data_IF_931406914820
#
_entry.id   IF_931406914820
#
_cell.length_a   1.000
_cell.length_b   1.000
_cell.length_c   1.000
_cell.angle_alpha   90.00
_cell.angle_beta   90.00
_cell.angle_gamma   90.00
#
_symmetry.space_group_name_H-M   'P 1'
#
loop_
_entity.id
_entity.type
_entity.pdbx_description
1 polymer ?
#
# COMPACT_ATOMS: atom_id res chain seq x y z
N UNK A 1 64.29 15.37 -49.33
CA UNK A 1 63.40 15.96 -48.30
C UNK A 1 62.94 15.16 -47.88
N UNK A 2 62.99 14.68 -46.07
CA UNK A 2 61.99 13.99 -45.58
C UNK A 2 61.22 14.93 -45.33
N UNK A 3 59.58 14.22 -45.77
CA UNK A 3 58.16 15.15 -45.27
C UNK A 3 57.50 14.26 -44.29
N UNK A 4 57.71 14.01 -43.14
CA UNK A 4 56.36 13.06 -42.41
C UNK A 4 54.78 13.39 -42.52
N UNK A 5 54.18 12.14 -42.39
CA UNK A 5 53.16 11.95 -41.29
C UNK A 5 51.87 12.91 -42.35
N UNK A 6 50.81 12.29 -42.40
CA UNK A 6 49.05 12.26 -42.01
C UNK A 6 48.91 11.03 -41.97
N UNK A 7 48.58 10.32 -40.33
CA UNK A 7 47.46 9.13 -40.53
C UNK A 7 46.02 10.13 -39.94
N UNK A 8 45.26 9.95 -40.95
CA UNK A 8 44.04 10.19 -40.49
C UNK A 8 43.21 8.61 -40.11
N UNK A 9 43.10 9.10 -38.90
CA UNK A 9 42.28 7.98 -37.84
C UNK A 9 41.09 7.88 -38.77
N UNK A 10 40.17 6.68 -39.23
CA UNK A 10 38.99 6.99 -39.32
C UNK A 10 38.41 6.65 -37.59
N UNK A 11 37.83 7.89 -37.24
CA UNK A 11 36.67 7.56 -36.00
C UNK A 11 35.37 7.15 -36.36
N UNK A 12 35.33 5.45 -36.55
CA UNK A 12 33.92 4.90 -36.51
C UNK A 12 33.27 5.60 -35.50
N UNK A 13 31.98 6.21 -35.58
CA UNK A 13 31.22 6.72 -34.56
C UNK A 13 30.42 5.31 -35.11
N UNK A 14 30.43 4.00 -33.80
CA UNK A 14 29.47 3.34 -33.05
C UNK A 14 28.68 4.39 -32.01
N UNK A 15 27.40 4.44 -32.75
CA UNK A 15 26.45 5.08 -31.66
C UNK A 15 25.78 4.19 -31.90
N UNK A 16 25.29 2.62 -31.45
CA UNK A 16 23.98 2.10 -31.57
C UNK A 16 24.57 1.01 -30.30
N UNK A 17 22.83 0.93 -29.76
CA UNK A 17 22.74 0.01 -28.26
C UNK A 17 23.34 0.65 -26.91
N UNK A 18 22.68 1.97 -26.97
CA UNK A 18 22.30 1.92 -25.51
C UNK A 18 20.41 1.32 -25.37
N UNK A 19 20.93 0.01 -24.74
CA UNK A 19 19.35 -0.68 -24.73
C UNK A 19 19.50 -0.27 -23.09
N UNK A 20 18.89 0.69 -23.14
CA UNK A 20 17.86 1.06 -21.96
C UNK A 20 16.92 0.12 -21.91
N UNK A 21 17.47 -1.18 -20.74
CA UNK A 21 16.03 -1.98 -20.38
C UNK A 21 16.15 -1.61 -18.95
N UNK A 22 15.36 -0.36 -18.79
CA UNK A 22 14.15 -0.61 -17.62
C UNK A 22 12.60 -0.86 -18.42
N UNK A 23 12.65 -2.15 -18.14
CA UNK A 23 11.01 -2.72 -18.16
C UNK A 23 11.37 -4.22 -17.89
N UNK A 24 12.17 -4.52 -16.71
CA UNK A 24 11.77 -5.42 -15.68
C UNK A 24 10.73 -5.49 -15.44
N UNK A 25 9.91 -5.84 -16.11
CA UNK A 25 8.52 -5.88 -15.62
C UNK A 25 7.92 -6.19 -14.26
N UNK A 26 7.21 -5.64 -12.96
CA UNK A 26 6.80 -5.98 -12.00
C UNK A 26 6.09 -7.31 -12.27
N UNK A 27 5.58 -7.82 -12.91
CA UNK A 27 4.43 -9.16 -13.36
C UNK A 27 5.33 -10.23 -13.13
N UNK A 28 6.76 -10.24 -13.17
CA UNK A 28 7.95 -11.43 -12.98
C UNK A 28 7.95 -11.65 -11.08
N UNK A 29 7.57 -10.90 -10.71
CA UNK A 29 8.15 -11.24 -9.40
C UNK A 29 7.52 -11.79 -7.99
N UNK A 30 6.47 -12.22 -8.33
CA UNK A 30 5.99 -13.20 -7.64
C UNK A 30 5.36 -14.90 -7.77
N UNK A 31 5.06 -15.24 -9.67
CA UNK A 31 6.02 -16.23 -10.05
C UNK A 31 6.05 -17.48 -9.20
N UNK A 32 7.70 -17.34 -8.51
CA UNK A 32 7.88 -18.12 -7.57
C UNK A 32 6.57 -18.80 -6.47
N UNK A 33 5.84 -18.01 -5.62
CA UNK A 33 4.96 -18.26 -5.37
C UNK A 33 3.84 -18.87 -5.51
N UNK A 34 3.59 -19.64 -6.74
CA UNK A 34 2.87 -20.03 -7.53
C UNK A 34 1.38 -19.77 -8.33
N UNK A 35 0.55 -20.06 -8.79
CA UNK A 35 -0.30 -19.10 -9.79
C UNK A 35 -1.55 -19.42 -9.06
N UNK A 36 -2.20 -17.99 -9.23
CA UNK A 36 -3.58 -17.22 -9.55
C UNK A 36 -4.18 -18.36 -9.79
N UNK A 37 -5.20 -19.01 -9.02
CA UNK A 37 -6.12 -20.03 -9.76
C UNK A 37 -7.43 -18.96 -9.70
N UNK A 38 -8.50 -18.80 -10.79
CA UNK A 38 -9.86 -18.44 -10.38
C UNK A 38 -10.48 -18.85 -9.47
N UNK A 39 -11.03 -18.15 -8.44
CA UNK A 39 -12.00 -18.04 -7.64
C UNK A 39 -11.41 -18.73 -6.32
N UNK A 40 -10.05 -18.51 -6.26
CA UNK A 40 -9.09 -19.12 -5.26
C UNK A 40 -8.34 -18.30 -4.74
N UNK A 41 -8.18 -18.38 -3.11
CA UNK A 41 -7.21 -17.10 -2.71
C UNK A 41 -6.03 -17.96 -3.20
N UNK A 42 -4.65 -17.44 -3.54
CA UNK A 42 -3.84 -17.55 -3.65
C UNK A 42 -2.96 -18.16 -1.97
N UNK A 43 -1.46 -18.38 -1.70
CA UNK A 43 -0.90 -18.66 -0.95
C UNK A 43 -0.25 -17.51 0.08
N UNK A 44 -0.18 -17.28 1.28
CA UNK A 44 0.09 -16.52 2.19
C UNK A 44 1.12 -15.70 1.85
N UNK A 45 2.22 -16.23 1.25
CA UNK A 45 3.53 -15.68 0.40
C UNK A 45 3.07 -15.48 -0.62
N UNK A 46 1.88 -15.49 -1.56
CA UNK A 46 2.03 -15.05 -3.05
C UNK A 46 0.91 -13.33 -2.80
N UNK A 47 0.73 -14.05 -1.59
CA UNK A 47 -0.41 -12.08 -1.80
C UNK A 47 0.17 -11.49 -0.97
N UNK A 48 1.23 -11.81 -0.42
CA UNK A 48 2.48 -10.41 0.61
C UNK A 48 2.85 -10.12 -0.48
N UNK A 49 3.41 -10.97 -1.52
CA UNK A 49 4.00 -10.33 -2.72
C UNK A 49 3.16 -9.28 -3.93
N UNK A 50 2.17 -9.59 -3.83
CA UNK A 50 1.16 -8.76 -4.77
C UNK A 50 0.86 -7.11 -3.75
N UNK A 51 0.70 -7.38 -2.72
CA UNK A 51 0.75 -6.43 -1.62
C UNK A 51 1.72 -5.04 -1.45
N UNK A 52 3.02 -6.10 -1.61
CA UNK A 52 4.65 -5.78 -1.27
C UNK A 52 4.56 -4.70 -2.63
N UNK A 53 4.23 -5.36 -3.63
CA UNK A 53 4.80 -5.00 -5.02
C UNK A 53 4.10 -3.57 -5.33
N UNK A 54 2.49 -3.88 -5.36
CA UNK A 54 1.55 -2.77 -5.29
C UNK A 54 1.40 -1.56 -4.23
N UNK A 55 2.56 -1.71 -3.65
CA UNK A 55 2.58 -0.31 -2.56
C UNK A 55 4.15 -0.01 -3.07
N UNK A 56 4.72 -0.54 -3.46
CA UNK A 56 6.30 -0.27 -3.98
C UNK A 56 6.30 0.72 -5.50
N UNK A 57 5.04 0.20 -6.30
CA UNK A 57 4.80 0.64 -7.39
C UNK A 57 4.57 2.20 -6.84
N UNK A 58 3.80 2.32 -5.85
CA UNK A 58 3.17 4.09 -5.93
C UNK A 58 4.17 4.52 -4.38
N UNK A 59 5.48 4.29 -3.74
CA UNK A 59 6.09 4.51 -2.75
C UNK A 59 5.26 4.79 -1.92
N UNK A 60 4.95 3.43 -1.40
CA UNK A 60 3.72 3.48 0.16
C UNK A 60 5.38 2.83 0.63
N UNK A 61 4.71 2.48 2.09
CA UNK A 61 5.61 1.51 2.98
C UNK A 61 4.24 0.06 2.89
N UNK A 62 5.05 -0.75 2.25
CA UNK A 62 4.49 -1.96 2.13
C UNK A 62 4.07 -2.30 3.99
N UNK A 63 4.14 -2.28 4.87
CA UNK A 63 3.53 -2.82 6.05
C UNK A 63 2.48 -2.02 5.91
N UNK A 64 2.00 -0.84 6.13
CA UNK A 64 0.62 -0.24 5.67
C UNK A 64 -0.44 -0.99 5.02
N UNK A 65 -0.09 -1.01 3.90
CA UNK A 65 -0.66 -1.99 2.87
C UNK A 65 -1.39 -3.02 3.22
N UNK A 66 -0.57 -3.84 3.75
CA UNK A 66 -0.18 -5.10 4.57
C UNK A 66 -1.57 -5.51 5.59
N UNK A 67 -1.29 -4.13 6.74
CA UNK A 67 -2.39 -4.05 7.66
C UNK A 67 -3.58 -3.40 7.55
N UNK A 68 -3.63 -2.57 6.39
CA UNK A 68 -4.74 -2.75 6.17
C UNK A 68 -5.27 -3.42 5.26
N UNK A 69 -4.99 -4.30 4.43
CA UNK A 69 -5.55 -5.47 3.95
C UNK A 69 -6.06 -6.67 4.96
N UNK A 70 -5.08 -6.98 6.37
CA UNK A 70 -5.49 -7.52 6.70
C UNK A 70 -6.40 -7.00 7.83
N UNK A 71 -6.78 -5.75 8.34
CA UNK A 71 -8.21 -5.70 8.81
C UNK A 71 -9.18 -4.99 7.89
N UNK A 72 -8.81 -5.43 7.03
CA UNK A 72 -10.45 -5.13 5.56
C UNK A 72 -10.82 -6.57 5.90
N UNK A 73 -9.76 -7.85 5.26
CA UNK A 73 -10.49 -8.75 4.85
C UNK A 73 -9.40 -10.14 5.31
N UNK A 74 -8.68 -9.87 6.36
CA UNK A 74 -7.47 -10.88 6.69
C UNK A 74 -6.42 -11.53 6.00
N UNK A 75 -6.28 -10.70 4.35
CA UNK A 75 -5.87 -11.20 3.31
C UNK A 75 -6.86 -11.97 2.32
N UNK A 76 -8.24 -12.01 2.53
CA UNK A 76 -8.33 -12.95 1.78
C UNK A 76 -9.69 -11.80 0.38
N UNK A 77 -9.71 -12.56 -0.78
CA UNK A 77 -10.35 -12.10 -1.97
C UNK A 77 -11.79 -12.94 -2.00
N UNK A 78 -11.71 -14.40 -1.62
CA UNK A 78 -12.82 -15.24 -2.19
C UNK A 78 -12.94 -16.05 -0.54
N UNK A 79 -14.23 -16.07 -0.17
CA UNK A 79 -14.58 -17.01 0.79
C UNK A 79 -14.46 -18.36 0.63
N UNK A 80 -14.79 -19.37 1.41
CA UNK A 80 -14.80 -20.74 1.03
C UNK A 80 -15.39 -21.04 -0.27
N UNK A 81 -16.35 -20.53 -0.57
CA UNK A 81 -16.89 -21.54 -1.73
C UNK A 81 -16.56 -20.92 -2.87
N UNK A 82 -15.85 -20.13 -2.85
CA UNK A 82 -14.87 -19.30 -4.18
C UNK A 82 -15.85 -17.80 -4.57
N UNK A 83 -16.85 -17.51 -4.05
CA UNK A 83 -17.45 -16.32 -4.16
C UNK A 83 -16.77 -15.34 -3.74
N UNK A 84 -16.65 -14.12 -4.19
CA UNK A 84 -15.92 -12.67 -3.40
C UNK A 84 -16.94 -12.46 -2.44
N UNK A 85 -15.63 -11.91 -1.76
CA UNK A 85 -16.43 -11.44 -0.04
C UNK A 85 -16.37 -10.00 -0.75
N UNK A 86 -17.62 -9.91 -0.58
CA UNK A 86 -18.57 -8.65 -0.34
C UNK A 86 -19.31 -8.13 0.90
N UNK A 87 -18.65 -7.22 2.13
CA UNK A 87 -19.35 -6.83 3.25
C UNK A 87 -20.71 -6.26 2.74
N UNK A 88 -21.47 -5.98 4.21
CA UNK A 88 -23.02 -5.86 4.21
C UNK A 88 -23.01 -3.97 3.51
N UNK A 89 -21.61 -3.29 3.96
CA UNK A 89 -21.62 -1.95 3.05
C UNK A 89 -21.15 -2.14 1.40
N UNK A 90 -21.45 -2.91 0.67
CA UNK A 90 -20.91 -3.07 -0.41
C UNK A 90 -19.35 -3.07 -0.63
N UNK A 91 -18.76 -3.25 0.59
CA UNK A 91 -16.92 -3.36 0.38
C UNK A 91 -16.71 -4.59 -0.27
N UNK A 92 -16.06 -4.23 -1.31
CA UNK A 92 -15.32 -5.47 -2.78
C UNK A 92 -13.85 -6.45 -2.56
N UNK A 93 -13.50 -7.73 -1.59
CA UNK A 93 -12.86 -8.34 -1.93
C UNK A 93 -11.55 -8.01 -0.75
N UNK A 94 -10.34 -8.31 -1.19
CA UNK A 94 -9.36 -8.30 0.06
C UNK A 94 -9.19 -6.98 0.33
N UNK A 95 -9.18 -5.59 -0.32
CA UNK A 95 -8.86 -4.32 0.27
C UNK A 95 -10.44 -3.78 0.59
N UNK A 96 -11.14 -4.78 0.36
CA UNK A 96 -12.72 -3.81 0.47
C UNK A 96 -12.69 -2.72 0.07
N UNK A 97 -13.42 -2.41 -1.45
CA UNK A 97 -13.34 -1.21 -2.02
C UNK A 97 -14.65 -1.24 -2.03
N UNK A 98 -15.12 0.37 -1.65
CA UNK A 98 -16.48 0.46 -1.27
C UNK A 98 -16.46 1.74 -1.72
N UNK A 99 -17.56 2.19 -2.83
CA UNK A 99 -18.04 3.66 -3.17
C UNK A 99 -17.10 3.92 -4.35
N UNK A 100 -16.28 3.43 -4.86
CA UNK A 100 -15.35 3.53 -5.82
C UNK A 100 -16.28 3.12 -7.72
N UNK A 101 -16.86 3.88 -7.94
CA UNK A 101 -17.83 3.75 -9.51
C UNK A 101 -16.94 3.61 -10.57
N UNK A 102 -15.66 4.49 -10.36
CA UNK A 102 -14.77 4.41 -11.29
C UNK A 102 -13.73 3.32 -11.80
N UNK A 103 -14.03 2.13 -10.57
CA UNK A 103 -13.15 1.13 -11.21
C UNK A 103 -13.87 0.19 -11.73
N UNK A 104 -13.38 -0.99 -12.14
CA UNK A 104 -14.72 -1.91 -13.27
C UNK A 104 -14.77 -2.46 -11.71
N UNK A 105 -16.14 -3.04 -11.89
CA UNK A 105 -16.86 -3.56 -10.64
C UNK A 105 -16.69 -5.56 -10.55
N UNK A 106 -16.56 -5.70 -11.93
CA UNK A 106 -16.25 -7.05 -12.17
C UNK A 106 -14.76 -7.67 -11.92
N UNK A 107 -13.63 -6.88 -12.34
CA UNK A 107 -12.95 -6.76 -12.09
C UNK A 107 -12.34 -6.77 -10.24
N UNK A 108 -12.82 -6.11 -9.59
CA UNK A 108 -12.30 -5.93 -8.15
C UNK A 108 -13.14 -7.15 -7.90
N UNK A 109 -13.75 -7.86 -7.89
CA UNK A 109 -14.78 -9.57 -7.63
C UNK A 109 -13.59 -10.58 -8.06
N UNK A 110 -13.33 -10.62 -9.35
CA UNK A 110 -12.21 -11.70 -9.39
C UNK A 110 -11.14 -11.78 -9.78
N UNK A 111 -10.26 -10.23 -10.10
CA UNK A 111 -9.12 -10.04 -9.89
C UNK A 111 -8.35 -9.50 -8.68
N UNK A 112 -8.03 -10.57 -7.93
CA UNK A 112 -7.21 -10.43 -6.66
C UNK A 112 -6.03 -8.85 -7.07
N UNK A 113 -5.27 -9.18 -8.22
CA UNK A 113 -4.47 -8.09 -8.85
C UNK A 113 -5.51 -6.70 -8.74
N UNK A 114 -5.96 -6.71 -9.30
CA UNK A 114 -7.06 -5.34 -9.79
C UNK A 114 -7.34 -4.96 -8.52
N UNK A 115 -7.62 -5.82 -7.83
CA UNK A 115 -8.54 -5.38 -5.94
C UNK A 115 -7.48 -4.87 -5.03
N UNK A 116 -6.35 -5.31 -5.24
CA UNK A 116 -5.11 -4.90 -4.65
C UNK A 116 -4.66 -3.11 -4.74
N UNK A 117 -4.44 -3.19 -6.64
CA UNK A 117 -3.94 -1.93 -7.09
C UNK A 117 -5.40 -0.84 -7.16
N UNK A 118 -6.38 -0.88 -6.48
CA UNK A 118 -7.40 -0.06 -6.46
C UNK A 118 -7.58 0.29 -5.44
N UNK A 119 -7.19 -0.79 -3.99
CA UNK A 119 -6.95 -0.40 -3.14
C UNK A 119 -6.27 0.99 -2.62
N UNK A 120 -4.79 0.48 -2.77
CA UNK A 120 -3.50 1.02 -2.47
C UNK A 120 -3.36 2.60 -3.52
N UNK A 121 -4.49 2.12 -4.25
CA UNK A 121 -4.61 3.52 -5.13
C UNK A 121 -5.58 4.14 -4.43
N UNK A 122 -6.74 4.18 -3.99
CA UNK A 122 -7.84 4.91 -2.91
C UNK A 122 -7.02 5.19 -1.77
N UNK A 123 -6.19 4.26 -1.13
CA UNK A 123 -5.35 4.52 -0.18
C UNK A 123 -4.41 6.03 0.16
N UNK A 124 -3.50 5.97 -1.17
CA UNK A 124 -2.89 6.70 -1.73
C UNK A 124 -3.61 8.18 -2.30
N UNK A 125 -4.90 8.31 -2.52
CA UNK A 125 -5.11 9.06 -2.96
C UNK A 125 -5.97 9.85 -1.36
N UNK A 126 -6.31 9.19 -0.55
CA UNK A 126 -6.29 9.55 0.90
C UNK A 126 -5.09 9.99 1.86
N UNK A 127 -3.74 9.37 1.15
CA UNK A 127 -2.42 10.32 1.65
C UNK A 127 -2.17 11.84 0.41
N UNK A 128 -3.14 11.96 0.11
CA UNK A 128 -2.36 12.81 -1.35
C UNK A 128 -4.08 14.20 -0.61
N UNK A 129 -4.74 13.79 -0.19
CA UNK A 129 -5.62 14.84 0.77
C UNK A 129 -5.04 15.96 1.42
N UNK A 130 -5.56 17.24 1.28
CA UNK A 130 -4.75 18.27 1.94
C UNK A 130 -5.76 18.90 3.36
N UNK A 131 -6.53 18.62 3.59
CA UNK A 131 -7.81 18.29 4.59
C UNK A 131 -7.39 17.68 6.18
N UNK A 132 -6.51 16.38 5.55
CA UNK A 132 -6.19 15.58 6.56
C UNK A 132 -4.97 16.18 7.72
N UNK A 133 -4.41 15.63 8.33
CA UNK A 133 -3.39 16.39 9.28
C UNK A 133 -2.20 15.79 8.83
N UNK A 134 -0.85 15.83 8.80
CA UNK A 134 0.07 15.31 8.47
C UNK A 134 1.16 15.24 9.46
N UNK A 135 2.08 14.46 9.81
CA UNK A 135 3.21 14.92 10.65
C UNK A 135 4.27 15.37 9.61
N UNK A 136 4.16 16.98 10.65
CA UNK A 136 5.34 17.72 9.87
C UNK A 136 6.41 17.04 9.53
N UNK A 137 7.25 17.68 8.12
CA UNK A 137 8.79 17.25 8.13
C UNK A 137 8.70 15.70 7.73
N UNK A 138 7.91 14.97 8.04
CA UNK A 138 7.61 13.68 7.67
C UNK A 138 7.17 13.40 6.42
N UNK A 139 7.74 12.61 5.08
CA UNK A 139 7.28 11.64 3.77
C UNK A 139 6.75 10.86 4.22
N UNK A 140 6.02 10.30 2.54
CA UNK A 140 5.32 8.90 2.48
C UNK A 140 5.99 7.48 3.07
N UNK A 141 7.17 8.17 3.17
CA UNK A 141 8.18 6.80 3.64
C UNK A 141 7.98 6.26 4.93
N UNK A 142 7.15 7.29 5.78
CA UNK A 142 7.10 7.37 7.22
C UNK A 142 5.58 6.91 7.72
N UNK A 143 6.40 5.61 8.16
CA UNK A 143 4.23 4.87 8.54
C UNK A 143 3.63 5.69 9.57
N UNK A 144 4.22 6.76 10.20
CA UNK A 144 3.49 7.24 11.05
C UNK A 144 2.59 8.18 10.31
N UNK A 145 2.80 8.42 9.11
CA UNK A 145 2.91 9.61 8.53
C UNK A 145 1.19 9.29 7.44
N UNK A 146 0.54 8.30 8.01
CA UNK A 146 -0.12 7.50 6.74
C UNK A 146 -1.22 7.44 7.99
N UNK A 147 -1.52 7.82 9.42
CA UNK A 147 -2.02 7.43 10.38
C UNK A 147 -3.96 7.85 9.74
N UNK A 148 -3.95 9.10 9.66
CA UNK A 148 -4.89 9.93 9.06
C UNK A 148 -5.50 9.64 7.47
N UNK A 149 -4.38 9.19 6.85
CA UNK A 149 -4.79 8.38 5.44
C UNK A 149 -5.38 7.06 5.50
N UNK A 150 -4.88 6.37 6.74
CA UNK A 150 -5.65 4.82 6.52
C UNK A 150 -7.25 5.05 7.55
N UNK A 151 -6.94 6.61 8.29
CA UNK A 151 -8.64 6.80 8.87
C UNK A 151 -9.55 7.06 7.85
N UNK A 152 -8.70 7.99 6.83
CA UNK A 152 -9.86 8.82 5.95
C UNK A 152 -10.25 6.98 4.63
N UNK A 153 -9.28 5.99 4.76
CA UNK A 153 -9.72 5.26 4.03
C UNK A 153 -11.08 4.33 4.35
N UNK A 154 -11.24 4.02 5.37
CA UNK A 154 -12.50 3.26 5.88
C UNK A 154 -13.32 4.91 6.85
N UNK A 155 -12.94 5.54 6.03
CA UNK A 155 -14.01 7.11 6.43
C UNK A 155 -13.36 8.24 7.33
N UNK A 156 -13.53 9.41 6.98
CA UNK A 156 -13.83 10.70 7.90
C UNK A 156 -14.85 10.73 8.73
N UNK A 157 -15.50 10.03 9.62
CA UNK A 157 -16.64 9.95 10.32
C UNK A 157 -16.02 9.69 11.88
N UNK A 158 -17.53 10.50 12.94
CA UNK A 158 -16.87 10.29 14.54
C UNK A 158 -16.76 9.17 14.66
N UNK A 159 -16.87 8.11 14.66
CA UNK A 159 -16.52 6.86 14.86
C UNK A 159 -14.89 6.23 14.49
N UNK A 160 -14.61 7.02 13.66
CA UNK A 160 -12.92 7.05 13.41
C UNK A 160 -11.88 8.29 14.11
N UNK A 161 -12.78 9.09 15.51
CA UNK A 161 -12.05 10.35 15.88
C UNK A 161 -11.25 9.07 16.52
N UNK A 162 -10.03 9.83 17.08
CA UNK A 162 -8.82 9.14 17.65
C UNK A 162 -9.14 9.42 18.85
N UNK A 163 -10.27 10.43 19.40
CA UNK A 163 -10.43 10.73 20.68
C UNK A 163 -12.30 10.42 20.49
N UNK A 164 -12.64 9.96 21.78
CA UNK A 164 -14.32 10.24 22.14
C UNK A 164 -14.44 12.17 22.50
N UNK A 165 -15.35 12.46 21.67
CA UNK A 165 -15.49 13.40 22.32
C UNK A 165 -16.17 13.76 23.72
N UNK A 166 -16.62 13.17 23.83
CA UNK A 166 -17.74 13.34 25.60
C UNK A 166 -16.48 13.29 26.75
N UNK A 167 -15.09 12.66 26.33
CA UNK A 167 -14.26 12.11 27.70
C UNK A 167 -13.05 12.85 27.39
N UNK A 168 -12.92 13.03 25.80
CA UNK A 168 -11.02 13.61 25.14
C UNK A 168 -10.25 11.98 25.49
N UNK A 169 -11.03 10.84 26.18
CA UNK A 169 -9.94 9.70 26.21
C UNK A 169 -9.52 9.29 25.07
N UNK A 170 -8.84 8.28 24.47
CA UNK A 170 -8.44 7.52 23.14
C UNK A 170 -9.55 6.73 22.86
N UNK A 171 -9.36 6.31 21.57
CA UNK A 171 -10.47 5.29 21.02
C UNK A 171 -9.88 4.78 20.13
N UNK A 172 -9.02 3.79 21.33
CA UNK A 172 -8.93 2.10 20.96
C UNK A 172 -9.21 1.65 19.52
N UNK A 173 -10.80 1.35 19.62
CA UNK A 173 -11.31 1.57 18.50
C UNK A 173 -11.60 1.46 17.15
N UNK A 174 -11.21 2.92 16.59
CA UNK A 174 -11.13 3.79 15.57
C UNK A 174 -10.41 3.01 14.69
N UNK A 175 -10.91 2.27 14.05
CA UNK A 175 -9.86 2.04 12.34
C UNK A 175 -8.45 1.90 12.35
N UNK A 176 -8.25 3.25 11.84
CA UNK A 176 -6.93 3.36 11.79
C UNK A 176 -5.36 2.95 13.59
N UNK A 177 -6.47 2.81 14.52
CA UNK A 177 -6.40 2.01 15.91
C UNK A 177 -5.92 1.24 15.64
N UNK A 178 -6.67 0.18 15.22
CA UNK A 178 -6.75 -1.54 14.92
C UNK A 178 -5.67 -1.67 13.30
N UNK A 179 -5.69 -0.74 12.86
CA UNK A 179 -4.89 -0.84 11.64
C UNK A 179 -3.05 -0.70 12.49
N UNK A 180 -2.96 0.61 12.89
CA UNK A 180 -1.35 0.60 13.58
C UNK A 180 -0.76 -0.33 14.73
N UNK A 181 -2.19 -1.27 15.60
CA UNK A 181 -1.90 -2.31 16.64
C UNK A 181 -1.58 -3.72 15.65
N UNK A 182 -1.99 -3.85 14.29
CA UNK A 182 -1.64 -4.63 13.64
C UNK A 182 0.29 -4.17 13.34
N UNK A 183 0.25 -3.15 13.01
CA UNK A 183 1.69 -2.21 12.41
C UNK A 183 2.22 -3.06 13.73
N UNK A 184 2.08 -2.82 14.66
CA UNK A 184 3.05 -2.74 15.82
C UNK A 184 3.25 -4.26 16.43
N UNK A 185 2.67 -5.36 16.07
CA UNK A 185 2.44 -6.20 16.42
C UNK A 185 3.65 -7.39 15.81
N UNK A 186 3.31 -6.98 14.28
CA UNK A 186 4.09 -7.26 13.24
C UNK A 186 5.04 -7.07 13.31
N UNK A 187 5.91 -5.40 14.13
CA UNK A 187 7.00 -4.64 14.09
C UNK A 187 8.28 -5.26 14.91
N UNK A 188 8.85 -6.38 15.36
CA UNK A 188 9.05 -7.11 16.58
C UNK A 188 9.49 -6.00 17.40
N UNK A 189 8.64 -5.14 17.82
CA UNK A 189 9.07 -3.88 18.67
C UNK A 189 8.64 -4.13 20.09
N UNK A 190 7.96 -5.68 20.42
CA UNK A 190 7.35 -6.33 21.51
C UNK A 190 8.13 -5.84 22.85
N UNK A 191 9.67 -5.18 22.46
CA UNK A 191 10.70 -4.92 23.99
C UNK A 191 10.64 -3.51 24.48
N UNK A 192 9.91 -2.66 23.50
CA UNK A 192 9.87 -1.27 24.12
C UNK A 192 9.02 -1.11 24.53
N UNK A 193 8.96 -0.65 25.75
CA UNK A 193 7.99 0.68 26.75
C UNK A 193 6.36 0.97 25.96
N UNK A 194 5.48 0.80 26.58
CA UNK A 194 4.32 1.36 25.86
C UNK A 194 4.18 3.15 25.73
N UNK A 195 5.27 3.51 26.21
CA UNK A 195 5.23 4.63 25.91
C UNK A 195 5.69 5.30 24.55
N UNK A 196 5.57 4.51 23.69
CA UNK A 196 5.30 4.88 22.14
C UNK A 196 3.88 4.78 21.93
N UNK A 197 3.42 5.56 22.74
CA UNK A 197 1.94 6.33 22.43
C UNK A 197 1.77 7.28 21.23
N UNK A 198 1.61 6.78 19.62
CA UNK A 198 1.24 7.78 19.25
C UNK A 198 0.83 8.99 19.04
N UNK A 199 0.00 9.26 20.01
CA UNK A 199 -0.34 10.56 20.66
C UNK A 199 0.08 11.45 21.14
N UNK A 200 1.42 11.14 22.34
CA UNK A 200 2.82 11.61 22.39
C UNK A 200 3.72 12.69 21.23
N UNK A 201 3.57 11.95 20.46
CA UNK A 201 4.01 13.00 19.30
C UNK A 201 3.30 13.57 18.18
N UNK A 202 1.95 13.84 18.40
CA UNK A 202 0.77 14.46 18.17
C UNK A 202 0.61 15.89 18.96
N UNK A 203 1.00 15.48 20.04
CA UNK A 203 0.74 17.07 20.79
C UNK A 203 1.52 18.40 20.78
N UNK A 204 2.11 18.19 19.39
CA UNK A 204 3.19 19.42 19.18
C UNK A 204 2.33 19.59 17.36
N UNK A 205 1.25 19.13 17.41
CA UNK A 205 0.37 19.79 15.89
C UNK A 205 -1.00 20.27 16.01
N UNK A 206 -1.47 21.12 17.50
CA UNK A 206 -2.13 22.25 17.47
C UNK A 206 -1.73 23.39 17.73
#
# INVERSE_FOLDING_TARGET
MKVQLLRVGILACFMIFCWSYEDVSAASTCEPYGEIKPNQNPSRQHINCLLRNAALKENFPPEVVKAVATQESGWKQFDGNGQPIIAQDGGIGIMQITNQPQFDQQKLKYNINYNIEAGVKVLRSMYQRTDLPKVKAAGPEVIENWYFSVMAYNGTKPANSPLYKATGQKNLNAYQEKVFSILEQYSFLTNFPKEFSFLKRVKGVA
#
